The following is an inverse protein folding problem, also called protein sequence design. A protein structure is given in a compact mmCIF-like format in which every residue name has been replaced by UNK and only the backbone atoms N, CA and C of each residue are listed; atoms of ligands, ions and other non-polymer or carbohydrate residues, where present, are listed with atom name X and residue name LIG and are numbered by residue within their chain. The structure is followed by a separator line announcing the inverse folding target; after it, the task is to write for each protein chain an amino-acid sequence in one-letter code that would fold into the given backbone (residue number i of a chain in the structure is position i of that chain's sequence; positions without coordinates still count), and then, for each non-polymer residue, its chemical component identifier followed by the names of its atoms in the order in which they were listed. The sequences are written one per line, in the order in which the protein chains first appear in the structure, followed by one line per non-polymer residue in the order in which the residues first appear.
data_IF_053133463140
#
_entry.id   IF_053133463140
#
_cell.length_a   1.000
_cell.length_b   1.000
_cell.length_c   1.000
_cell.angle_alpha   90.00
_cell.angle_beta   90.00
_cell.angle_gamma   90.00
#
_symmetry.space_group_name_H-M   'P 1'
#
loop_
_entity.id
_entity.type
_entity.pdbx_description
1 polymer ?
#
# COMPACT_ATOMS: atom_id res chain seq x y z
N UNK A 1 26.28 -1.70 -2.70
CA UNK A 1 24.84 -0.70 -2.89
C UNK A 1 24.84 0.12 -2.24
N UNK A 2 24.56 1.28 -3.05
CA UNK A 2 24.84 2.86 -2.24
C UNK A 2 23.80 2.71 -0.95
N UNK A 3 24.35 3.17 0.29
CA UNK A 3 24.00 3.56 1.08
C UNK A 3 22.70 5.02 1.01
N UNK A 4 21.15 4.71 1.48
CA UNK A 4 20.36 5.33 1.42
C UNK A 4 21.14 7.04 1.98
N UNK A 5 20.79 7.40 1.27
CA UNK A 5 21.22 9.05 1.36
C UNK A 5 20.08 9.68 1.93
N UNK A 6 20.65 11.04 2.69
CA UNK A 6 19.41 11.42 3.41
C UNK A 6 18.15 12.20 3.08
N UNK A 7 17.03 10.94 3.85
CA UNK A 7 15.71 10.57 2.88
C UNK A 7 15.35 12.41 3.30
N UNK A 8 15.53 13.05 3.63
CA UNK A 8 14.41 14.68 3.43
C UNK A 8 14.81 15.18 2.46
N UNK A 9 15.64 14.41 1.41
CA UNK A 9 15.71 15.29 0.12
C UNK A 9 14.85 14.94 -1.14
N UNK A 10 13.84 15.03 -0.91
CA UNK A 10 12.68 14.94 -1.80
C UNK A 10 12.47 15.83 -2.64
N UNK A 11 12.52 15.77 -4.32
CA UNK A 11 12.50 16.97 -4.99
C UNK A 11 11.20 17.29 -5.27
N UNK A 12 10.79 18.34 -5.44
CA UNK A 12 9.67 18.86 -5.61
C UNK A 12 8.41 18.33 -6.21
N UNK A 13 7.06 18.55 -5.94
CA UNK A 13 5.95 17.69 -5.97
C UNK A 13 5.12 18.61 -6.74
N UNK A 14 4.74 18.00 -7.84
CA UNK A 14 3.68 17.87 -8.76
C UNK A 14 2.51 17.69 -8.21
N UNK A 15 1.36 18.65 -8.88
CA UNK A 15 0.44 18.90 -7.99
C UNK A 15 -0.53 17.39 -8.46
N UNK A 16 -1.18 16.84 -7.84
CA UNK A 16 -2.13 16.02 -8.00
C UNK A 16 -3.10 16.74 -9.04
N UNK A 17 -3.32 15.52 -9.74
CA UNK A 17 -4.10 15.37 -10.89
C UNK A 17 -5.41 15.08 -10.82
N UNK A 18 -5.54 13.61 -10.18
CA UNK A 18 -6.59 13.19 -10.21
C UNK A 18 -6.34 11.91 -8.66
N UNK A 19 -7.83 12.09 -8.19
CA UNK A 19 -7.70 10.76 -6.77
C UNK A 19 -8.60 9.47 -7.32
N UNK A 20 -7.35 7.84 -7.20
CA UNK A 20 -8.14 7.12 -7.28
C UNK A 20 -9.05 6.74 -6.07
N UNK A 21 -10.33 5.73 -6.31
CA UNK A 21 -11.15 5.41 -5.56
C UNK A 21 -10.15 4.41 -4.38
N UNK A 22 -9.18 3.81 -4.90
CA UNK A 22 -8.15 2.96 -3.85
C UNK A 22 -7.47 3.76 -3.12
N UNK A 23 -6.83 5.00 -3.51
CA UNK A 23 -6.19 5.90 -2.66
C UNK A 23 -6.86 6.94 -2.17
N UNK A 24 -8.10 7.06 -2.35
CA UNK A 24 -8.93 8.36 -1.33
C UNK A 24 -8.65 8.41 -0.22
N UNK A 25 -9.02 6.43 0.35
CA UNK A 25 -8.99 6.91 1.94
C UNK A 25 -7.98 7.41 2.60
N UNK A 26 -6.61 6.89 1.86
CA UNK A 26 -5.29 7.27 2.60
C UNK A 26 -5.32 8.78 2.14
N UNK A 27 -5.74 9.36 1.12
CA UNK A 27 -5.98 10.47 1.08
C UNK A 27 -6.63 11.74 1.50
N UNK A 28 -7.69 11.37 2.04
CA UNK A 28 -8.39 11.48 3.62
C UNK A 28 -7.63 11.60 4.50
N UNK A 29 -6.89 9.95 5.10
CA UNK A 29 -6.09 9.93 6.34
C UNK A 29 -5.27 11.47 5.89
N UNK A 30 -4.37 11.45 4.61
CA UNK A 30 -2.89 12.30 4.81
C UNK A 30 -2.93 12.65 3.81
N UNK A 31 -3.14 13.97 3.21
CA UNK A 31 -2.93 14.56 1.71
C UNK A 31 -1.48 14.30 1.21
N UNK A 32 -0.27 14.63 1.62
CA UNK A 32 1.13 14.47 1.63
C UNK A 32 1.89 13.42 1.28
N UNK A 33 0.87 12.16 2.07
CA UNK A 33 1.23 10.69 1.49
C UNK A 33 0.54 10.63 -0.10
N UNK A 34 -0.97 10.70 0.03
CA UNK A 34 -1.56 10.41 -1.69
C UNK A 34 -0.05 11.33 -2.58
N UNK A 35 -0.10 12.52 -2.52
CA UNK A 35 0.52 13.33 -3.36
C UNK A 35 1.71 12.65 -3.99
N UNK A 36 2.70 12.08 -2.77
CA UNK A 36 4.09 11.37 -2.93
C UNK A 36 3.91 10.33 -3.66
N UNK A 37 3.28 9.44 -2.96
CA UNK A 37 2.27 8.20 -4.06
C UNK A 37 1.79 8.68 -5.23
N UNK A 38 1.38 9.25 -5.98
CA UNK A 38 1.08 9.91 -7.24
C UNK A 38 2.11 10.52 -8.35
N UNK A 39 2.81 11.43 -7.40
CA UNK A 39 4.37 11.28 -8.01
C UNK A 39 5.21 10.70 -8.33
N UNK A 40 4.72 9.61 -8.36
CA UNK A 40 5.55 8.47 -8.70
C UNK A 40 6.76 7.92 -7.90
N UNK A 41 6.97 8.49 -6.86
CA UNK A 41 8.20 8.56 -5.54
C UNK A 41 7.74 7.15 -5.11
N UNK A 42 9.09 6.44 -5.33
CA UNK A 42 9.61 4.83 -4.30
C UNK A 42 9.06 5.34 -2.85
N UNK A 43 8.42 4.28 -2.23
CA UNK A 43 8.53 4.41 -1.13
C UNK A 43 9.60 4.25 -0.22
N UNK A 44 9.72 4.97 0.68
CA UNK A 44 11.47 5.28 1.17
C UNK A 44 11.68 4.00 2.14
N UNK A 45 10.86 3.81 2.56
CA UNK A 45 10.79 2.56 3.36
C UNK A 45 10.14 0.74 2.67
N UNK A 46 10.42 0.02 3.00
CA UNK A 46 10.26 -0.98 2.38
C UNK A 46 8.70 -2.02 2.52
N UNK A 47 7.91 -1.82 1.02
CA UNK A 47 6.61 -2.10 0.74
C UNK A 47 6.69 -3.89 1.85
N UNK A 48 5.43 -4.01 2.50
CA UNK A 48 5.24 -5.23 3.48
C UNK A 48 5.28 -6.42 2.32
N UNK A 49 5.99 -7.56 2.99
CA UNK A 49 6.12 -8.81 1.87
C UNK A 49 4.29 -9.38 1.49
N UNK A 50 3.31 -9.27 2.70
CA UNK A 50 2.37 -9.48 2.86
C UNK A 50 1.50 -8.47 0.94
N UNK A 51 1.91 -7.03 1.11
CA UNK A 51 1.38 -6.56 0.41
C UNK A 51 1.82 -6.64 -1.15
N UNK A 52 2.96 -7.27 -1.60
CA UNK A 52 3.77 -7.69 -2.70
C UNK A 52 3.13 -8.89 -3.24
N UNK A 53 2.73 -9.91 -2.06
CA UNK A 53 1.82 -10.46 -2.35
C UNK A 53 0.84 -10.78 -2.60
N UNK A 54 0.37 -9.34 -2.18
CA UNK A 54 -1.37 -8.97 -2.60
C UNK A 54 -1.03 -8.61 -4.10
N UNK A 55 -0.12 -8.12 -4.74
CA UNK A 55 -0.27 -7.75 -5.87
C UNK A 55 -0.04 -8.47 -6.96
N UNK A 56 0.55 -9.57 -6.40
CA UNK A 56 1.17 -10.53 -7.72
C UNK A 56 -0.71 -11.41 -7.41
N UNK A 57 -1.09 -11.38 -6.50
CA UNK A 57 -2.92 -11.81 -6.35
C UNK A 57 -3.79 -11.29 -7.38
N UNK A 58 -3.78 -9.85 -7.03
CA UNK A 58 -3.74 -9.15 -8.25
C UNK A 58 -3.67 -9.76 -9.51
N UNK A 59 -2.51 -9.53 -9.65
CA UNK A 59 -2.23 -9.92 -11.22
C UNK A 59 -2.56 -10.85 -12.07
N UNK A 60 -3.21 -12.06 -10.84
CA UNK A 60 -3.51 -13.49 -11.71
C UNK A 60 -4.71 -13.26 -11.73
N UNK A 61 -5.51 -12.58 -11.11
CA UNK A 61 -7.03 -12.22 -10.67
C UNK A 61 -7.80 -11.55 -12.26
N UNK A 62 -6.74 -10.17 -12.49
CA UNK A 62 -6.55 -9.20 -13.61
C UNK A 62 -6.67 -10.08 -14.66
N UNK A 63 -5.33 -11.08 -15.01
CA UNK A 63 -5.31 -11.75 -15.86
C UNK A 63 -5.90 -13.08 -16.50
N UNK A 64 -6.96 -13.57 -15.39
CA UNK A 64 -7.39 -14.54 -15.60
C UNK A 64 -9.09 -14.02 -16.26
N UNK A 65 -9.14 -12.59 -15.43
CA UNK A 65 -10.71 -11.85 -15.83
C UNK A 65 -10.67 -11.15 -17.41
N UNK A 66 -9.20 -11.00 -17.74
CA UNK A 66 -9.40 -10.84 -19.07
C UNK A 66 -9.23 -11.89 -19.97
N UNK A 67 -9.39 -13.04 -19.84
CA UNK A 67 -9.12 -13.94 -20.58
C UNK A 67 -7.92 -13.89 -20.78
N UNK A 68 -6.41 -13.29 -20.51
CA UNK A 68 -5.18 -13.65 -20.82
C UNK A 68 -4.48 -15.06 -20.55
N UNK A 69 -5.02 -15.57 -19.84
CA UNK A 69 -4.51 -16.69 -19.21
C UNK A 69 -5.72 -18.12 -19.55
N UNK A 70 -5.29 -18.99 -19.19
CA UNK A 70 -6.08 -20.47 -19.08
C UNK A 70 -5.97 -21.11 -18.23
N UNK A 71 -6.76 -22.24 -17.49
CA UNK A 71 -7.03 -22.75 -15.90
C UNK A 71 -5.36 -23.64 -16.11
N UNK A 72 -4.34 -23.99 -17.53
CA UNK A 72 -3.52 -24.89 -17.43
C UNK A 72 -2.26 -23.68 -16.75
N UNK A 73 -2.20 -22.56 -17.68
CA UNK A 73 -1.08 -21.56 -17.20
C UNK A 73 -1.56 -20.77 -16.39
N UNK A 74 -2.12 -21.54 -15.64
CA UNK A 74 -1.99 -20.46 -13.83
C UNK A 74 -1.34 -20.26 -13.01
N UNK A 75 -0.05 -21.88 -13.20
CA UNK A 75 1.15 -21.97 -12.11
C UNK A 75 1.93 -20.89 -12.89
N UNK A 76 2.62 -21.36 -14.03
CA UNK A 76 3.45 -20.75 -14.93
C UNK A 76 3.38 -19.04 -14.88
N UNK A 77 2.18 -18.20 -14.79
CA UNK A 77 1.85 -16.85 -14.95
C UNK A 77 1.85 -16.64 -12.98
N UNK A 78 1.83 -17.51 -12.24
CA UNK A 78 2.34 -17.02 -11.06
C UNK A 78 3.28 -16.64 -10.66
N UNK A 79 4.66 -17.76 -11.01
CA UNK A 79 5.73 -17.58 -10.89
C UNK A 79 6.38 -16.59 -11.72
N UNK A 80 5.90 -16.59 -12.99
CA UNK A 80 5.95 -14.84 -13.56
C UNK A 80 5.81 -14.08 -12.24
N UNK A 81 4.80 -14.14 -11.86
CA UNK A 81 4.26 -12.35 -11.37
C UNK A 81 5.22 -12.57 -10.25
N UNK A 82 5.59 -13.71 -9.59
CA UNK A 82 6.69 -13.61 -8.09
C UNK A 82 7.48 -13.27 -8.62
N UNK A 83 8.16 -13.27 -9.69
CA UNK A 83 9.51 -13.10 -10.49
C UNK A 83 9.85 -11.79 -10.83
N UNK A 84 8.76 -11.18 -11.46
CA UNK A 84 8.97 -10.06 -11.75
C UNK A 84 8.54 -8.86 -10.40
N UNK A 85 7.94 -9.32 -9.63
CA UNK A 85 7.43 -8.68 -8.00
C UNK A 85 9.30 -8.73 -7.12
N UNK A 86 9.80 -10.05 -7.44
CA UNK A 86 11.06 -9.65 -6.72
C UNK A 86 12.14 -9.14 -7.25
N UNK A 87 12.44 -9.17 -8.87
CA UNK A 87 13.03 -7.99 -9.26
C UNK A 87 13.06 -6.47 -9.10
N UNK A 88 11.48 -6.47 -9.06
CA UNK A 88 11.01 -4.97 -8.28
C UNK A 88 11.49 -4.44 -7.24
N UNK A 89 11.94 -5.63 -6.30
CA UNK A 89 11.85 -5.77 -4.99
C UNK A 89 13.43 -5.04 -4.94
N UNK A 90 14.34 -5.86 -5.78
CA UNK A 90 15.69 -5.94 -5.75
C UNK A 90 16.33 -4.10 -6.12
N UNK A 91 15.76 -3.71 -6.76
CA UNK A 91 15.79 -2.39 -8.11
C UNK A 91 15.21 -1.32 -6.50
N UNK A 92 14.23 -1.96 -5.32
CA UNK A 92 13.89 -0.65 -4.61
C UNK A 92 15.08 -1.16 -3.36
N UNK A 93 15.80 -1.67 -3.54
CA UNK A 93 16.60 -2.04 -2.28
C UNK A 93 15.79 -3.15 -1.21
N UNK A 94 15.04 -3.77 -1.82
CA UNK A 94 14.21 -4.60 -0.90
C UNK A 94 14.55 -5.96 -0.94
N UNK A 95 15.97 -6.44 -1.49
CA UNK A 95 16.43 -7.54 -2.08
C UNK A 95 16.54 -8.82 -1.23
N UNK A 96 16.77 -8.18 0.14
CA UNK A 96 16.88 -8.73 1.38
C UNK A 96 15.08 -9.28 2.29
N UNK A 97 14.26 -9.15 1.21
CA UNK A 97 12.76 -9.84 1.68
C UNK A 97 12.66 -10.10 0.03
N UNK A 98 13.50 -11.01 0.00
CA UNK A 98 13.28 -11.73 -1.32
C UNK A 98 14.39 -13.40 -0.87
N UNK A 99 13.72 -14.98 -1.13
CA UNK A 99 12.27 -14.81 -1.91
C UNK A 99 11.37 -14.54 -1.13
N UNK A 100 10.45 -13.47 -2.07
CA UNK A 100 9.30 -13.56 -1.48
C UNK A 100 7.91 -14.77 -0.69
N UNK A 101 8.54 -15.70 -0.94
CA UNK A 101 7.74 -16.79 0.15
C UNK A 101 8.31 -17.17 1.40
N UNK A 102 9.28 -16.34 1.46
CA UNK A 102 9.98 -16.88 3.12
C UNK A 102 9.49 -15.64 3.73
N UNK A 103 9.20 -14.26 3.51
CA UNK A 103 8.71 -13.03 4.06
C UNK A 103 7.08 -12.79 4.16
N UNK A 104 6.46 -13.66 3.03
CA UNK A 104 4.84 -13.24 3.01
C UNK A 104 4.06 -14.32 4.08
N UNK A 105 3.48 -13.72 4.92
CA UNK A 105 2.64 -14.66 6.02
C UNK A 105 1.49 -15.42 4.94
N UNK A 106 1.26 -16.72 5.44
CA UNK A 106 0.47 -17.76 4.64
C UNK A 106 0.79 -17.34 2.87
N UNK A 107 2.03 -17.55 2.40
CA UNK A 107 2.14 -17.57 1.25
C UNK A 107 1.16 -18.55 0.54
N UNK A 108 2.01 -19.59 0.54
CA UNK A 108 1.06 -20.88 -0.11
C UNK A 108 -0.08 -21.30 -0.11
N UNK A 109 -0.98 -21.03 1.48
CA UNK A 109 -2.45 -20.81 1.04
C UNK A 109 -2.62 -19.37 0.21
N UNK A 110 -2.13 -18.24 0.47
CA UNK A 110 -2.80 -17.64 -0.73
C UNK A 110 -2.25 -17.52 -1.95
N UNK A 111 -1.44 -18.67 -2.14
CA UNK A 111 -1.31 -18.89 -3.93
C UNK A 111 -2.39 -19.83 -3.96
N UNK A 112 -2.70 -20.59 -3.17
CA UNK A 112 -3.37 -21.70 -3.58
C UNK A 112 -5.03 -21.46 -3.74
N UNK A 113 -5.54 -20.50 -2.71
CA UNK A 113 -6.62 -19.57 -2.72
C UNK A 113 -6.44 -18.81 -3.66
N UNK A 114 -5.32 -17.29 -4.17
CA UNK A 114 -5.72 -17.20 -5.96
C UNK A 114 -5.75 -18.27 -6.92
N UNK A 115 -4.81 -19.35 -7.11
CA UNK A 115 -5.20 -20.01 -8.10
C UNK A 115 -6.30 -20.45 -8.35
N UNK A 116 -7.44 -20.92 -7.07
CA UNK A 116 -8.71 -21.55 -7.15
C UNK A 116 -9.45 -20.68 -7.80
N UNK A 117 -9.45 -19.31 -7.13
CA UNK A 117 -10.06 -18.11 -7.80
C UNK A 117 -9.79 -17.59 -9.19
N UNK A 118 -9.05 -17.81 -9.39
CA UNK A 118 -8.71 -17.68 -11.18
C UNK A 118 -9.27 -18.69 -11.73
N UNK A 119 -9.20 -20.29 -11.31
CA UNK A 119 -9.90 -21.02 -12.20
C UNK A 119 -11.27 -20.48 -12.35
N UNK A 120 -11.96 -20.32 -11.31
CA UNK A 120 -13.47 -19.95 -11.31
C UNK A 120 -13.58 -19.05 -12.46
N UNK A 121 -12.72 -17.81 -12.21
CA UNK A 121 -12.76 -16.44 -13.21
C UNK A 121 -12.52 -16.89 -14.63
N UNK A 122 -11.87 -17.80 -14.97
CA UNK A 122 -11.71 -18.58 -16.12
C UNK A 122 -12.75 -19.55 -16.83
N UNK A 123 -13.28 -20.28 -15.62
CA UNK A 123 -13.93 -21.03 -16.25
C UNK A 123 -15.64 -20.50 -16.52
N UNK A 124 -15.77 -18.99 -15.74
CA UNK A 124 -17.09 -18.36 -16.31
C UNK A 124 -16.70 -17.86 -17.91
N UNK A 125 -15.25 -17.91 -18.18
CA UNK A 125 -15.41 -16.84 -19.36
C UNK A 125 -13.92 -18.01 -20.25
N UNK A 126 -14.72 -19.43 -20.67
CA UNK A 126 -13.66 -19.89 -22.11
C UNK A 126 -13.53 -19.32 -22.95
N UNK A 127 -12.02 -19.34 -23.76
CA UNK A 127 -11.88 -18.30 -24.34
C UNK A 127 -12.19 -18.62 -25.68
N UNK A 128 -13.05 -19.29 -26.11
CA UNK A 128 -14.05 -20.05 -27.32
C UNK A 128 -15.21 -19.50 -27.57
N UNK A 129 -15.67 -18.44 -26.69
CA UNK A 129 -16.88 -17.82 -26.52
C UNK A 129 -17.50 -16.20 -26.16
N UNK A 130 -16.64 -15.85 -27.61
CA UNK A 130 -16.73 -14.17 -27.83
C UNK A 130 -17.75 -14.22 -28.92
N UNK A 131 -19.29 -14.35 -29.49
CA UNK A 131 -19.48 -13.48 -30.29
C UNK A 131 -19.70 -12.24 -30.10
N UNK A 132 -19.63 -11.20 -30.72
CA UNK A 132 -20.19 -10.06 -31.20
C UNK A 132 -21.47 -9.86 -30.96
N UNK A 133 -22.56 -10.63 -30.56
CA UNK A 133 -24.02 -10.25 -30.17
C UNK A 133 -23.77 -10.25 -28.53
N UNK A 134 -22.83 -10.55 -27.96
CA UNK A 134 -22.87 -10.96 -26.30
C UNK A 134 -21.63 -9.70 -25.30
N UNK A 135 -21.35 -9.05 -26.30
CA UNK A 135 -20.48 -7.80 -25.57
C UNK A 135 -21.27 -6.82 -24.46
N UNK A 136 -22.18 -6.44 -24.83
CA UNK A 136 -22.99 -5.86 -23.75
C UNK A 136 -23.74 -6.56 -22.07
N UNK A 137 -23.45 -7.95 -22.21
CA UNK A 137 -24.15 -9.00 -20.88
C UNK A 137 -22.82 -9.24 -20.60
N UNK A 138 -21.73 -9.41 -20.91
CA UNK A 138 -19.99 -10.09 -20.49
C UNK A 138 -20.00 -9.31 -19.38
N UNK A 139 -18.96 -10.01 -18.60
CA UNK A 139 -18.36 -9.16 -17.23
C UNK A 139 -17.31 -8.88 -17.72
N UNK A 140 -16.76 -7.72 -17.26
CA UNK A 140 -15.50 -6.90 -17.18
C UNK A 140 -14.54 -6.58 -16.58
N UNK A 141 -13.76 -6.71 -17.07
CA UNK A 141 -12.32 -6.81 -15.73
C UNK A 141 -11.34 -5.94 -15.91
N UNK A 142 -10.57 -5.15 -14.73
CA UNK A 142 -10.07 -3.85 -14.94
C UNK A 142 -10.59 -3.20 -15.61
N UNK A 143 -11.88 -2.46 -15.68
CA UNK A 143 -12.29 -1.24 -16.49
C UNK A 143 -11.86 -0.16 -15.66
N UNK A 144 -11.12 0.63 -16.93
CA UNK A 144 -11.04 2.33 -16.68
C UNK A 144 -13.22 3.12 -16.38
N UNK A 145 -13.12 3.36 -15.37
CA UNK A 145 -13.85 4.95 -15.15
C UNK A 145 -13.00 5.62 -14.85
N UNK A 146 -14.01 6.79 -15.20
CA UNK A 146 -13.34 8.37 -14.76
C UNK A 146 -13.97 9.46 -14.92
N UNK A 147 -14.24 10.43 -14.65
CA UNK A 147 -15.18 11.33 -14.40
C UNK A 147 -15.09 12.37 -15.14
N UNK A 148 -16.14 12.98 -15.44
CA UNK A 148 -16.07 14.29 -16.49
C UNK A 148 -14.72 15.13 -16.50
N UNK A 149 -15.04 15.58 -15.47
CA UNK A 149 -13.61 16.72 -15.21
C UNK A 149 -12.51 16.01 -15.02
N UNK A 150 -12.31 14.75 -14.93
CA UNK A 150 -10.71 14.12 -15.15
C UNK A 150 -10.26 13.71 -13.88
N UNK A 151 -11.10 14.78 -12.71
CA UNK A 151 -10.48 14.80 -11.01
C UNK A 151 -10.69 13.17 -10.59
N UNK A 152 -11.81 11.99 -10.72
CA UNK A 152 -11.55 11.13 -10.09
C UNK A 152 -11.47 9.70 -11.57
N UNK A 153 -10.66 8.98 -11.14
CA UNK A 153 -10.84 7.55 -11.88
C UNK A 153 -9.98 6.95 -11.16
N UNK A 154 -9.94 5.68 -12.10
CA UNK A 154 -9.59 4.43 -11.22
C UNK A 154 -9.99 3.10 -12.19
N UNK A 155 -9.40 1.68 -12.12
CA UNK A 155 -9.52 0.38 -12.29
C UNK A 155 -10.38 -0.29 -11.14
N UNK A 156 -11.75 -0.54 -11.87
CA UNK A 156 -12.78 -1.41 -11.10
C UNK A 156 -12.50 -2.91 -11.51
N UNK A 157 -12.02 -3.32 -10.29
CA UNK A 157 -11.23 -5.13 -10.51
C UNK A 157 -12.34 -6.00 -11.59
N UNK A 158 -13.79 -5.51 -11.29
CA UNK A 158 -14.99 -6.24 -11.95
C UNK A 158 -16.27 -5.80 -11.68
N UNK A 159 -16.77 -5.41 -13.43
CA UNK A 159 -18.05 -5.18 -13.40
C UNK A 159 -18.77 -6.74 -14.08
N UNK A 160 -20.07 -7.07 -13.14
CA UNK A 160 -20.74 -8.30 -13.10
C UNK A 160 -21.90 -7.94 -14.12
N UNK A 161 -22.38 -8.02 -15.17
CA UNK A 161 -23.84 -7.86 -15.39
C UNK A 161 -24.95 -8.75 -15.06
N UNK A 162 -26.26 -8.50 -13.79
CA UNK A 162 -26.64 -9.71 -13.30
C UNK A 162 -28.33 -9.41 -14.26
N UNK A 163 -29.05 -10.59 -13.50
CA UNK A 163 -30.64 -10.62 -13.91
C UNK A 163 -30.95 -9.34 -13.31
N UNK A 164 -30.62 -8.96 -12.36
CA UNK A 164 -31.23 -7.84 -11.12
C UNK A 164 -30.37 -6.40 -11.02
N UNK A 165 -29.89 -6.24 -12.50
CA UNK A 165 -28.46 -5.16 -12.57
C UNK A 165 -27.36 -5.67 -12.30
N UNK A 166 -26.59 -4.28 -12.42
CA UNK A 166 -24.59 -5.07 -12.43
C UNK A 166 -24.20 -4.86 -11.42
N UNK A 167 -23.50 -5.34 -11.06
CA UNK A 167 -22.80 -5.76 -9.71
C UNK A 167 -21.06 -5.64 -9.87
N UNK A 168 -20.53 -4.48 -9.15
CA UNK A 168 -19.26 -4.08 -9.01
C UNK A 168 -18.88 -4.77 -8.08
N UNK A 169 -17.84 -5.69 -8.05
CA UNK A 169 -16.82 -6.46 -7.22
C UNK A 169 -15.43 -5.76 -7.21
N UNK A 170 -14.87 -5.77 -6.25
CA UNK A 170 -13.40 -5.42 -5.63
C UNK A 170 -13.03 -6.82 -4.64
N UNK A 171 -11.86 -7.38 -5.16
CA UNK A 171 -11.34 -8.39 -4.88
C UNK A 171 -10.09 -7.78 -3.58
N UNK A 172 -10.01 -8.69 -2.47
CA UNK A 172 -9.22 -8.61 -1.39
C UNK A 172 -8.62 -9.60 -1.07
N UNK A 173 -7.01 -9.56 -0.87
CA UNK A 173 -6.38 -10.59 -0.57
C UNK A 173 -5.82 -10.79 0.94
N UNK A 174 -6.18 -9.39 1.68
CA UNK A 174 -6.45 -9.46 3.48
C UNK A 174 -7.72 -9.53 3.94
N UNK A 175 -7.84 -9.29 5.11
CA UNK A 175 -8.74 -9.15 5.90
C UNK A 175 -10.20 -8.06 4.97
N UNK A 176 -10.81 -8.71 5.08
CA UNK A 176 -12.48 -7.65 4.53
C UNK A 176 -12.59 -6.84 5.69
N UNK A 177 -13.32 -7.61 6.71
CA UNK A 177 -13.68 -7.61 7.96
C UNK A 177 -13.01 -5.96 8.68
N UNK A 178 -13.77 -5.35 9.79
CA UNK A 178 -12.87 -4.95 10.87
C UNK A 178 -13.20 -6.02 12.31
N UNK A 179 -12.21 -6.20 13.40
CA UNK A 179 -12.12 -7.27 13.73
C UNK A 179 -12.42 -7.33 14.84
N UNK A 180 -12.75 -5.13 15.45
CA UNK A 180 -14.01 -5.15 16.83
C UNK A 180 -14.94 -4.86 16.34
N UNK A 181 -16.05 -4.45 14.72
CA UNK A 181 -17.20 -4.46 14.79
C UNK A 181 -17.28 -5.61 13.74
N UNK A 182 -16.79 -6.65 13.19
CA UNK A 182 -17.19 -7.87 11.95
C UNK A 182 -17.62 -6.74 10.76
N UNK A 183 -18.47 -5.97 10.64
CA UNK A 183 -18.31 -5.05 9.31
C UNK A 183 -17.28 -4.93 8.16
N UNK A 184 -17.90 -4.82 7.06
CA UNK A 184 -16.71 -4.46 6.03
C UNK A 184 -15.72 -3.24 6.45
N UNK A 185 -14.22 -3.03 6.58
CA UNK A 185 -13.79 -2.23 6.39
C UNK A 185 -14.11 -0.50 6.00
N UNK A 186 -14.32 0.37 6.80
CA UNK A 186 -14.77 2.01 6.08
C UNK A 186 -13.98 1.85 4.70
N UNK A 187 -12.54 1.81 4.76
CA UNK A 187 -11.61 1.86 3.66
C UNK A 187 -12.08 1.18 2.30
N UNK A 188 -12.76 0.14 2.34
CA UNK A 188 -13.93 -0.74 1.36
C UNK A 188 -14.53 -0.29 0.42
N UNK A 189 -15.91 0.14 1.82
CA UNK A 189 -16.82 0.52 1.55
C UNK A 189 -17.02 2.34 0.90
N UNK A 190 -16.26 2.97 1.14
CA UNK A 190 -15.70 4.42 0.55
C UNK A 190 -15.18 4.08 -1.05
N UNK A 191 -14.57 3.34 -1.47
CA UNK A 191 -13.51 2.49 -2.85
C UNK A 191 -15.04 2.27 -3.28
N UNK A 192 -15.98 1.13 -2.69
CA UNK A 192 -16.88 0.79 -3.71
C UNK A 192 -18.08 1.52 -3.74
N UNK A 193 -18.37 2.51 -3.14
CA UNK A 193 -18.97 3.59 -3.25
C UNK A 193 -18.60 5.03 -4.44
N UNK A 194 -17.35 4.86 -4.35
CA UNK A 194 -16.37 5.92 -5.55
C UNK A 194 -16.75 5.15 -6.75
N UNK A 195 -16.82 4.07 -6.99
CA UNK A 195 -16.52 3.02 -7.69
C UNK A 195 -17.95 3.37 -8.48
N UNK A 196 -18.97 3.28 -7.74
CA UNK A 196 -20.59 3.15 -7.76
C UNK A 196 -21.44 4.24 -8.55
N UNK A 197 -20.29 5.58 -7.98
CA UNK A 197 -20.53 6.39 -8.36
C UNK A 197 -20.25 7.03 -10.00
N UNK A 198 -18.37 6.50 -9.81
CA UNK A 198 -17.90 6.53 -11.43
C UNK A 198 -18.81 5.70 -12.65
N UNK A 199 -19.00 4.85 -12.24
CA UNK A 199 -19.80 3.90 -12.95
C UNK A 199 -21.29 4.19 -13.14
N UNK A 200 -22.04 5.02 -12.35
CA UNK A 200 -23.10 5.91 -12.83
C UNK A 200 -22.73 6.85 -14.11
N UNK A 201 -21.72 7.58 -13.31
CA UNK A 201 -21.16 8.66 -14.70
C UNK A 201 -21.22 8.46 -15.86
N UNK A 202 -20.20 7.04 -15.92
CA UNK A 202 -20.09 6.60 -17.33
C UNK A 202 -21.22 5.64 -18.21
N UNK A 203 -21.79 5.01 -17.29
CA UNK A 203 -22.78 4.22 -18.07
C UNK A 203 -24.20 4.22 -17.79
N UNK A 204 -24.93 5.58 -16.81
CA UNK A 204 -25.92 6.13 -16.89
C UNK A 204 -26.59 5.36 -15.63
N UNK A 205 -26.57 4.79 -15.16
CA UNK A 205 -27.28 3.72 -13.94
C UNK A 205 -26.30 3.31 -13.12
N UNK A 206 -26.96 3.44 -11.72
CA UNK A 206 -26.76 2.75 -10.34
C UNK A 206 -26.29 1.18 -10.65
N UNK A 207 -25.10 0.48 -9.90
CA UNK A 207 -25.06 -0.69 -10.06
C UNK A 207 -25.70 -1.46 -9.11
N UNK A 208 -26.63 -2.49 -8.81
CA UNK A 208 -27.67 -2.72 -7.86
C UNK A 208 -26.84 -3.62 -7.19
N UNK A 209 -25.67 -4.04 -7.09
CA UNK A 209 -24.73 -4.75 -6.12
C UNK A 209 -23.75 -4.11 -5.55
N UNK A 210 -22.54 -3.99 -4.60
CA UNK A 210 -21.58 -3.89 -4.18
C UNK A 210 -20.74 -4.83 -3.81
N UNK A 211 -19.49 -5.28 -4.24
CA UNK A 211 -19.47 -6.71 -2.72
C UNK A 211 -17.94 -6.73 -2.82
N UNK A 212 -17.25 -6.68 -1.71
CA UNK A 212 -16.12 -7.30 -1.43
C UNK A 212 -15.85 -8.60 -1.54
N UNK A 213 -14.77 -9.53 -2.66
CA UNK A 213 -14.75 -10.80 -2.74
C UNK A 213 -12.93 -10.97 -2.06
N UNK A 214 -13.19 -12.13 -0.72
CA UNK A 214 -12.01 -12.74 -0.30
C UNK A 214 -11.36 -13.58 -1.84
N UNK A 215 -9.82 -14.19 -1.30
CA UNK A 215 -9.70 -14.96 -2.45
C UNK A 215 -10.20 -16.70 -1.87
N UNK A 216 -10.54 -16.48 -0.86
CA UNK A 216 -11.89 -18.00 -0.77
C UNK A 216 -13.03 -17.93 -1.59
N UNK A 217 -13.11 -16.38 -2.00
CA UNK A 217 -14.58 -16.82 -2.57
C UNK A 217 -15.71 -15.99 -1.82
N UNK A 218 -15.59 -15.80 -0.61
CA UNK A 218 -16.30 -15.56 0.26
C UNK A 218 -17.03 -13.88 -0.16
N UNK A 219 -18.12 -13.51 -0.15
CA UNK A 219 -18.63 -12.24 -0.67
C UNK A 219 -19.01 -11.33 0.89
N UNK A 220 -19.02 -9.96 0.58
CA UNK A 220 -19.11 -9.68 1.70
C UNK A 220 -19.67 -8.30 1.27
N UNK A 221 -21.26 -7.93 1.48
CA UNK A 221 -21.91 -6.69 0.38
C UNK A 221 -21.53 -5.44 1.43
N UNK A 222 -21.69 -4.34 0.23
CA UNK A 222 -21.56 -3.17 1.12
C UNK A 222 -23.23 -2.37 0.52
N UNK A 223 -23.55 -2.01 1.46
CA UNK A 223 -25.15 -1.28 0.79
C UNK A 223 -24.71 -0.18 -0.13
N UNK A 224 -25.40 -0.16 -1.25
CA UNK A 224 -25.25 1.01 -1.99
C UNK A 224 -26.13 2.44 -1.43
N UNK A 225 -25.38 3.49 -0.94
CA UNK A 225 -25.92 4.36 -0.74
C UNK A 225 -25.34 5.80 -1.63
N UNK A 226 -26.51 5.97 -2.23
CA UNK A 226 -26.56 6.85 -3.33
C UNK A 226 -26.09 8.51 -3.07
N UNK A 227 -26.59 8.93 -2.05
CA UNK A 227 -26.53 9.99 -1.10
C UNK A 227 -24.89 10.06 -0.59
N UNK A 228 -24.42 9.10 0.14
CA UNK A 228 -23.22 8.94 0.81
C UNK A 228 -22.15 9.04 -0.41
N UNK A 229 -22.38 8.16 -1.56
CA UNK A 229 -21.33 7.95 -3.16
C UNK A 229 -20.98 9.65 -3.52
N UNK A 230 -22.17 10.36 -3.60
CA UNK A 230 -22.16 11.82 -4.27
C UNK A 230 -21.50 12.57 -3.24
N UNK A 231 -22.23 12.67 -2.04
CA UNK A 231 -20.97 13.52 -0.78
C UNK A 231 -19.37 13.22 -0.44
N UNK A 232 -19.00 11.69 -1.03
CA UNK A 232 -17.72 11.39 -1.20
C UNK A 232 -17.49 11.78 -2.30
N UNK A 233 -17.62 11.94 -3.10
CA UNK A 233 -16.99 12.35 -4.57
C UNK A 233 -17.32 13.99 -4.31
N UNK A 234 -18.36 14.60 -3.97
CA UNK A 234 -18.31 16.26 -3.98
C UNK A 234 -16.99 16.40 -2.75
N UNK A 235 -16.57 15.68 -1.63
CA UNK A 235 -15.60 15.64 -0.82
C UNK A 235 -14.19 15.81 -0.98
N UNK A 236 -14.16 14.86 -2.50
CA UNK A 236 -12.86 14.23 -3.14
C UNK A 236 -12.42 15.60 -4.07
N UNK A 237 -13.87 16.42 -4.66
CA UNK A 237 -13.13 17.10 -5.95
C UNK A 237 -12.76 18.57 -4.82
N UNK A 238 -13.67 18.78 -4.27
CA UNK A 238 -13.29 20.26 -3.16
C UNK A 238 -12.12 20.06 -2.61
N UNK A 239 -11.07 19.19 -1.94
CA UNK A 239 -10.49 18.67 -1.47
C UNK A 239 -8.75 19.03 -2.55
N UNK A 240 -9.50 18.28 -3.86
CA UNK A 240 -8.30 18.36 -4.83
C UNK A 240 -8.29 19.69 -5.27
N UNK A 241 -9.15 20.06 -5.58
CA UNK A 241 -9.21 21.49 -6.29
C UNK A 241 -8.78 22.78 -5.39
N UNK A 242 -8.78 22.23 -3.79
CA UNK A 242 -7.92 23.24 -3.29
C UNK A 242 -6.48 22.85 -2.79
N UNK A 243 -5.77 21.75 -3.11
CA UNK A 243 -4.66 21.61 -3.31
C UNK A 243 -3.99 21.88 -4.43
N UNK A 244 -4.65 22.01 -5.59
CA UNK A 244 -4.30 22.49 -6.90
C UNK A 244 -4.33 23.94 -6.88
N UNK A 245 -5.28 24.44 -6.17
CA UNK A 245 -5.18 26.11 -6.04
C UNK A 245 -4.28 27.04 -5.17
N UNK A 246 -4.04 26.00 -4.41
CA UNK A 246 -2.98 26.82 -3.11
C UNK A 246 -1.57 26.80 -3.52
N UNK A 247 -0.99 25.89 -4.32
CA UNK A 247 -0.02 25.62 -4.45
C UNK A 247 0.99 25.03 -3.17
N UNK A 248 0.44 24.77 -2.48
CA UNK A 248 0.59 24.58 -1.42
C UNK A 248 1.95 23.96 -0.65
N UNK A 249 2.75 24.34 0.16
CA UNK A 249 3.98 24.32 0.08
C UNK A 249 3.85 22.33 0.87
N UNK A 250 4.62 21.23 0.54
CA UNK A 250 4.06 19.94 0.73
C UNK A 250 3.73 19.60 1.88
N UNK A 251 4.85 19.92 3.29
CA UNK A 251 4.54 20.08 4.20
C UNK A 251 3.41 20.37 5.10
N UNK A 252 2.15 21.54 4.40
CA UNK A 252 1.25 21.72 5.16
C UNK A 252 0.42 20.15 5.18
N UNK A 253 -0.09 19.86 3.62
CA UNK A 253 -0.30 18.63 3.37
C UNK A 253 -0.57 17.66 4.62
N UNK A 254 0.42 17.58 5.40
CA UNK A 254 1.05 16.37 6.13
C UNK A 254 -0.41 16.32 6.85
N UNK A 255 -0.60 15.19 7.11
CA UNK A 255 -1.62 15.02 8.62
C UNK A 255 -1.41 13.90 9.50
N UNK A 256 -0.54 13.82 10.25
CA UNK A 256 0.58 12.63 10.68
C UNK A 256 -0.56 12.42 12.21
N UNK A 257 -1.04 11.17 12.19
CA UNK A 257 -1.40 10.50 13.18
C UNK A 257 -0.92 8.95 13.47
N UNK A 258 -1.18 8.46 14.28
CA UNK A 258 -0.87 6.79 14.98
C UNK A 258 -1.23 6.11 13.47
N UNK A 259 -2.16 5.92 13.57
CA UNK A 259 -2.89 5.33 11.61
C UNK A 259 -2.66 5.82 10.28
N UNK A 260 -2.34 7.00 10.36
CA UNK A 260 -2.19 7.79 9.20
C UNK A 260 -0.38 7.40 8.50
N UNK A 261 0.48 7.60 9.89
CA UNK A 261 1.68 7.15 9.51
C UNK A 261 2.34 5.63 9.34
N UNK A 262 1.33 4.69 10.71
CA UNK A 262 1.99 3.30 10.98
C UNK A 262 2.04 2.76 9.21
N UNK A 263 1.48 2.96 8.43
CA UNK A 263 1.82 2.78 7.14
C UNK A 263 2.46 3.15 5.99
N UNK A 264 2.69 4.34 6.32
CA UNK A 264 3.51 5.48 5.64
C UNK A 264 4.46 4.97 5.26
N UNK A 265 4.75 5.11 3.82
CA UNK A 265 6.54 4.71 3.64
C UNK A 265 7.03 5.85 3.20
N UNK A 266 6.65 6.71 3.27
CA UNK A 266 7.31 8.42 3.14
C UNK A 266 7.51 9.00 4.62
N UNK A 267 7.44 8.43 5.57
CA UNK A 267 7.37 8.85 7.06
C UNK A 267 8.93 9.17 7.19
N UNK A 268 9.95 8.52 6.91
CA UNK A 268 11.29 9.11 6.92
C UNK A 268 11.48 10.44 6.80
N UNK A 269 10.98 10.69 5.80
CA UNK A 269 11.38 12.17 4.78
C UNK A 269 9.93 13.05 5.21
N UNK A 270 9.14 13.16 6.39
CA UNK A 270 8.22 13.59 6.96
C UNK A 270 7.96 14.50 8.01
N UNK A 271 8.63 15.89 7.97
CA UNK A 271 9.14 16.90 9.17
C UNK A 271 7.99 16.62 10.04
N UNK A 272 6.89 16.79 9.56
CA UNK A 272 5.96 17.27 10.58
C UNK A 272 5.69 16.00 11.32
N UNK A 273 5.96 14.34 10.90
CA UNK A 273 5.60 13.31 11.51
C UNK A 273 6.90 13.19 12.83
N UNK A 274 7.98 13.51 12.67
CA UNK A 274 9.05 13.68 12.92
C UNK A 274 8.87 14.60 14.49
N UNK A 275 7.74 15.75 13.62
CA UNK A 275 7.79 16.87 15.08
C UNK A 275 6.16 16.54 16.12
N UNK A 276 5.55 15.78 15.44
CA UNK A 276 4.23 15.24 16.06
C UNK A 276 4.30 13.99 17.09
N UNK A 277 5.12 13.08 16.42
CA UNK A 277 5.17 11.81 17.10
C UNK A 277 5.70 11.92 18.25
N UNK A 278 4.82 10.83 18.76
CA UNK A 278 5.43 10.46 20.58
C UNK A 278 5.96 8.74 20.72
N UNK A 279 6.87 8.68 21.81
CA UNK A 279 7.39 7.57 21.94
C UNK A 279 6.23 6.58 22.98
N UNK A 280 5.40 6.27 22.33
CA UNK A 280 4.55 5.48 22.58
C UNK A 280 3.98 3.94 21.25
N UNK A 281 3.64 3.16 22.48
CA UNK A 281 2.71 2.22 21.82
C UNK A 281 1.96 2.58 20.11
N UNK A 282 1.30 3.47 20.43
CA UNK A 282 0.39 3.83 18.78
C UNK A 282 1.48 4.41 17.85
N UNK A 283 2.18 5.12 18.29
CA UNK A 283 3.20 5.15 17.15
C UNK A 283 4.03 4.69 16.28
N UNK A 284 4.48 4.12 15.00
CA UNK A 284 5.39 3.23 14.46
C UNK A 284 6.57 3.70 15.52
N UNK A 285 7.38 2.82 15.78
CA UNK A 285 8.27 2.65 16.42
C UNK A 285 9.85 2.96 15.40
N UNK A 286 9.96 4.40 15.26
CA UNK A 286 11.05 4.36 14.83
C UNK A 286 12.09 6.05 15.31
N UNK A 287 13.05 5.94 15.75
CA UNK A 287 14.25 6.44 16.54
C UNK A 287 14.97 7.18 14.96
N UNK A 288 16.00 8.68 15.79
CA UNK A 288 16.64 9.43 15.07
C UNK A 288 17.64 10.76 15.95
N UNK A 289 18.69 9.98 16.12
CA UNK A 289 19.68 10.73 16.94
C UNK A 289 21.10 10.46 16.34
N UNK A 290 22.27 11.17 17.28
CA UNK A 290 23.27 11.31 17.48
C UNK A 290 24.26 9.72 17.36
N UNK A 291 24.92 9.14 16.91
CA UNK A 291 25.54 8.13 16.42
C UNK A 291 26.68 7.81 17.86
N UNK A 292 26.10 7.45 19.32
CA UNK A 292 27.35 7.76 20.23
C UNK A 292 27.99 6.40 20.20
N UNK A 293 28.05 4.85 19.73
CA UNK A 293 28.64 3.58 19.99
C UNK A 293 28.53 2.94 18.86
N UNK A 294 28.80 1.95 18.30
CA UNK A 294 28.65 0.94 17.08
C UNK A 294 29.75 -0.49 17.82
N UNK A 295 29.17 -1.40 18.05
CA UNK A 295 29.87 -2.47 18.93
C UNK A 295 29.32 -3.82 18.37
N UNK A 296 30.29 -4.54 17.56
CA UNK A 296 30.03 -5.96 17.42
C UNK A 296 29.70 -7.32 18.48
N UNK A 297 28.40 -7.75 18.45
CA UNK A 297 28.08 -8.51 19.63
C UNK A 297 28.51 -9.83 18.81
N UNK A 298 28.92 -11.03 20.48
CA UNK A 298 29.49 -11.86 19.74
C UNK A 298 28.58 -13.03 18.90
N UNK A 299 27.34 -12.87 18.90
CA UNK A 299 26.49 -13.74 17.85
C UNK A 299 26.44 -12.80 16.01
N UNK A 300 27.44 -11.95 16.30
CA UNK A 300 27.92 -11.30 15.01
C UNK A 300 27.01 -10.22 14.17
N UNK A 301 26.14 -9.67 15.25
CA UNK A 301 25.22 -8.79 15.11
C UNK A 301 25.17 -7.42 15.95
N UNK A 302 25.00 -6.15 15.01
CA UNK A 302 25.40 -4.96 15.64
C UNK A 302 24.67 -4.28 16.78
N UNK A 303 25.20 -4.24 17.64
CA UNK A 303 24.46 -3.16 18.63
C UNK A 303 25.23 -1.42 18.73
N UNK A 304 24.14 -0.96 18.68
CA UNK A 304 24.54 0.65 18.73
C UNK A 304 23.50 1.57 19.90
N UNK A 305 24.06 2.80 19.95
CA UNK A 305 23.54 3.80 21.06
C UNK A 305 23.75 4.94 20.20
N UNK A 306 22.41 5.91 20.36
CA UNK A 306 22.00 6.59 19.84
C UNK A 306 21.25 7.80 21.15
N UNK A 307 21.73 9.28 20.67
CA UNK A 307 21.81 10.25 21.27
C UNK A 307 20.30 11.11 20.95
N UNK A 308 19.45 10.71 21.79
CA UNK A 308 18.03 11.26 21.23
C UNK A 308 17.64 12.77 22.04
N UNK A 309 17.80 13.83 21.97
CA UNK A 309 17.82 14.64 23.11
C UNK A 309 18.85 14.36 24.21
N UNK A 310 17.87 14.37 25.19
CA UNK A 310 18.82 14.55 26.63
C UNK A 310 18.54 12.67 26.71
N UNK A 311 18.17 12.13 25.88
CA UNK A 311 17.77 10.58 26.29
C UNK A 311 18.60 9.84 25.21
N UNK A 312 19.07 8.48 25.97
CA UNK A 312 19.75 7.21 25.36
C UNK A 312 19.03 6.65 25.15
N UNK A 313 19.02 6.19 23.53
CA UNK A 313 18.51 5.02 22.88
C UNK A 313 19.69 4.25 22.69
N UNK A 314 18.82 2.34 22.85
CA UNK A 314 19.74 1.93 22.29
C UNK A 314 19.11 0.19 21.54
N UNK A 315 20.05 -0.10 20.14
CA UNK A 315 19.24 -0.66 19.47
C UNK A 315 20.02 -1.83 19.13
N UNK A 316 19.61 -3.18 19.32
CA UNK A 316 20.53 -4.29 18.94
C UNK A 316 19.69 -5.18 17.95
N UNK A 317 20.53 -6.61 17.76
CA UNK A 317 20.39 -7.47 16.62
C UNK A 317 20.14 -6.79 15.44
N UNK A 318 21.20 -6.00 14.97
CA UNK A 318 21.05 -5.04 13.20
C UNK A 318 21.92 -6.23 12.61
N UNK A 319 21.84 -6.32 11.56
CA UNK A 319 22.47 -7.73 10.80
C UNK A 319 23.85 -6.39 9.61
N UNK A 320 24.92 -6.70 10.00
CA UNK A 320 25.95 -5.76 9.73
C UNK A 320 26.01 -5.67 8.42
N UNK A 321 25.76 -6.19 7.10
CA UNK A 321 25.42 -6.42 5.68
C UNK A 321 24.47 -5.44 5.20
N UNK A 322 23.52 -5.56 6.00
CA UNK A 322 22.44 -4.24 5.84
C UNK A 322 22.43 -2.57 6.22
N UNK A 323 23.31 -2.73 7.41
CA UNK A 323 23.61 -1.57 8.17
C UNK A 323 24.94 -1.21 8.17
N UNK A 324 25.75 -1.51 7.36
CA UNK A 324 27.03 -1.16 6.69
C UNK A 324 27.93 0.36 6.88
N UNK A 325 26.89 1.32 6.43
CA UNK A 325 26.85 2.76 6.77
C UNK A 325 27.08 2.86 8.53
N UNK A 326 27.10 2.09 9.52
CA UNK A 326 26.83 2.49 10.71
C UNK A 326 28.43 2.09 11.31
N UNK A 327 28.87 1.09 10.45
CA UNK A 327 30.55 1.49 10.50
C UNK A 327 31.47 2.19 9.86
N UNK A 328 30.76 3.13 9.03
CA UNK A 328 31.67 4.29 8.83
C UNK A 328 31.30 5.33 9.36
N UNK A 329 32.24 6.17 9.29
CA UNK A 329 32.13 7.43 10.35
C UNK A 329 31.06 8.64 10.11
N UNK A 330 30.18 8.03 10.59
CA UNK A 330 28.86 8.67 10.61
C UNK A 330 28.10 9.27 11.78
N UNK A 331 27.80 10.87 11.53
CA UNK A 331 27.61 11.70 12.47
C UNK A 331 26.13 11.52 12.97
N UNK A 332 25.12 11.13 12.67
CA UNK A 332 23.63 10.71 13.09
C UNK A 332 23.42 9.77 11.96
N UNK A 333 22.28 8.37 12.67
CA UNK A 333 21.64 7.81 11.74
C UNK A 333 20.00 7.75 12.75
N UNK A 334 19.06 7.43 11.33
CA UNK A 334 17.99 7.21 11.20
C UNK A 334 17.34 5.94 11.09
N UNK A 335 16.70 5.49 12.01
CA UNK A 335 15.87 4.06 12.27
C UNK A 335 14.82 3.89 12.10
N UNK A 336 13.94 3.22 10.97
CA UNK A 336 13.12 3.17 11.01
C UNK A 336 12.05 1.45 11.18
N UNK A 337 11.29 1.48 11.36
CA UNK A 337 10.40 0.16 11.57
C UNK A 337 10.88 -1.15 12.31
N UNK A 338 11.46 -0.44 13.68
CA UNK A 338 11.80 -1.49 14.96
C UNK A 338 10.80 -1.62 15.66
N UNK A 339 11.22 -2.86 16.58
CA UNK A 339 10.55 -3.35 17.56
C UNK A 339 10.96 -2.95 19.02
N UNK A 340 9.90 -2.34 19.76
CA UNK A 340 10.12 -2.03 21.05
C UNK A 340 11.11 -3.43 21.80
N UNK A 341 11.92 -3.46 22.84
CA UNK A 341 12.33 -4.46 23.34
C UNK A 341 12.00 -4.25 24.49
N UNK A 342 12.29 -5.53 25.50
CA UNK A 342 11.58 -5.65 27.45
C UNK A 342 12.01 -4.29 27.49
N UNK A 343 13.69 -3.67 27.77
CA UNK A 343 14.35 -2.91 28.40
C UNK A 343 13.44 -1.88 28.00
N UNK A 344 13.55 -0.41 28.65
CA UNK A 344 12.81 1.08 28.28
C UNK A 344 14.36 1.64 27.16
N UNK A 345 13.69 2.46 25.88
CA UNK A 345 14.08 3.28 25.06
C UNK A 345 15.22 2.21 24.51
N UNK A 346 14.95 0.84 24.90
CA UNK A 346 15.80 0.15 23.88
C UNK A 346 15.05 -0.67 22.61
N UNK A 347 15.49 -1.29 21.42
CA UNK A 347 14.71 -1.70 20.43
C UNK A 347 15.42 -2.61 19.55
N UNK A 348 14.95 -3.64 18.47
CA UNK A 348 15.20 -4.69 18.02
C UNK A 348 15.18 -4.59 16.79
N UNK A 349 15.81 -4.64 15.40
CA UNK A 349 15.89 -4.90 13.85
C UNK A 349 14.24 -5.95 13.59
N UNK A 350 13.76 -5.13 12.89
CA UNK A 350 12.79 -6.55 12.14
C UNK A 350 13.11 -6.32 10.52
N UNK A 351 12.27 -7.34 10.34
CA UNK A 351 12.84 -7.58 8.56
C UNK A 351 12.33 -6.30 7.89
N UNK A 352 11.36 -5.30 8.38
CA UNK A 352 11.38 -4.41 7.85
C UNK A 352 11.91 -2.84 8.15
N UNK A 353 13.13 -3.24 9.11
CA UNK A 353 13.47 -2.05 9.90
C UNK A 353 14.73 -1.42 8.45
N UNK A 354 14.95 -0.26 8.35
CA UNK A 354 15.52 0.48 7.14
C UNK A 354 16.49 1.59 7.78
N UNK A 355 17.70 1.83 7.97
CA UNK A 355 18.37 2.86 8.61
C UNK A 355 18.82 3.66 6.93
N UNK A 356 18.87 4.73 7.78
CA UNK A 356 19.70 6.08 6.72
C UNK A 356 21.40 6.75 7.94
N UNK A 357 22.16 6.81 6.99
CA UNK A 357 23.04 7.85 7.28
C UNK A 357 22.49 9.22 7.41
N UNK A 358 22.92 10.21 7.92
CA UNK A 358 22.62 11.42 8.34
C UNK A 358 23.94 12.46 7.90
N UNK A 359 23.89 13.66 7.85
CA UNK A 359 25.03 14.52 7.50
C UNK A 359 25.15 15.40 9.31
N UNK A 360 23.81 15.65 9.11
CA UNK A 360 23.59 16.11 10.69
C UNK A 360 22.62 15.94 11.16
N UNK A 361 22.08 16.44 12.36
CA UNK A 361 20.94 16.32 13.12
C UNK A 361 20.27 17.37 13.20
N UNK A 362 18.73 17.36 12.07
CA UNK A 362 17.79 18.11 11.84
C UNK A 362 16.35 17.65 13.05
N UNK A 363 16.44 18.50 14.06
CA UNK A 363 15.02 17.85 14.55
C UNK A 363 13.71 18.12 13.86
#
# INVERSE_FOLDING_TARGET
MSVPTDPTDLPGLSPLRRISPSSYFQFKQCTLRAVWQANGKMSILPVSPAARLGSVAHRILDLAGRGRIDSESLYEAWEDAVSRVERQMCHAGEAHLIPLCNGARRYEVKKSLTLAAARRITAEFPASSISEATVGHAARSEVWLESSDGLLGGFVDRIVPGKHGVEIVDYKTGAVTDQRTGNVKEAYEVQLLLYAWLYHENDGEWPARLTVTTLAGAKHDVPMDVTQACQLVDEARCRLREIILAGSPPESLANPSPAACAFCGYRPACKKYWEKREQSPKWPTDVLGTLSSVEMLGNGTLFIVLGTGEQRVTVRGLSPGRFEFLMQAVPAAMLCNLRSDVAKASYRQTHLTTGYALEEWKP
#
